data_IF_470400729930
#
_entry.id   IF_470400729930
#
_cell.length_a   1.000
_cell.length_b   1.000
_cell.length_c   1.000
_cell.angle_alpha   90.00
_cell.angle_beta   90.00
_cell.angle_gamma   90.00
#
_symmetry.space_group_name_H-M   'P 1'
#
loop_
_entity.id
_entity.type
_entity.pdbx_description
1 polymer ?
#
# COMPACT_ATOMS: atom_id res chain seq x y z
N UNK A 1 17.21 17.36 -24.74
CA UNK A 1 17.44 17.97 -26.30
C UNK A 1 16.40 19.30 -26.32
N UNK A 2 15.29 19.56 -25.81
CA UNK A 2 14.34 20.50 -25.94
C UNK A 2 14.76 21.69 -25.11
N UNK A 3 15.50 21.72 -24.08
CA UNK A 3 15.97 22.53 -22.87
C UNK A 3 17.15 22.92 -23.25
N UNK A 4 18.43 21.81 -23.77
CA UNK A 4 19.55 21.94 -24.01
C UNK A 4 20.50 22.76 -22.38
N UNK A 5 19.99 22.22 -21.67
CA UNK A 5 20.80 22.12 -20.13
C UNK A 5 21.17 20.85 -19.54
N UNK A 6 22.41 20.77 -19.29
CA UNK A 6 22.88 19.66 -18.55
C UNK A 6 22.28 18.48 -17.61
N UNK A 7 22.08 17.33 -17.59
CA UNK A 7 21.47 16.42 -17.05
C UNK A 7 21.90 15.11 -16.33
N UNK A 8 22.05 15.40 -14.94
CA UNK A 8 22.47 13.92 -14.03
C UNK A 8 21.47 13.37 -13.93
N UNK A 9 21.78 12.04 -14.23
CA UNK A 9 20.96 10.78 -13.31
C UNK A 9 21.16 10.03 -11.74
N UNK A 10 20.45 9.70 -10.93
CA UNK A 10 20.73 9.56 -9.54
C UNK A 10 19.59 8.50 -9.00
N UNK A 11 20.25 7.89 -8.01
CA UNK A 11 19.71 6.76 -7.48
C UNK A 11 19.53 5.66 -7.93
N UNK A 12 18.64 4.99 -8.51
CA UNK A 12 18.13 4.00 -9.06
C UNK A 12 18.77 4.15 -11.19
N UNK A 13 18.45 5.43 -11.36
CA UNK A 13 18.71 5.85 -12.61
C UNK A 13 20.13 6.15 -12.97
N UNK A 14 21.06 6.18 -11.82
CA UNK A 14 22.53 6.36 -12.04
C UNK A 14 23.29 5.52 -12.56
N UNK A 15 24.18 6.12 -13.94
CA UNK A 15 24.63 5.91 -14.56
C UNK A 15 25.92 5.01 -14.07
N UNK A 16 26.47 5.86 -12.93
CA UNK A 16 27.71 5.69 -12.57
C UNK A 16 27.26 4.89 -11.01
N UNK A 17 28.18 4.76 -10.52
CA UNK A 17 27.83 4.29 -8.68
C UNK A 17 28.18 5.25 -7.85
N UNK A 18 28.65 6.46 -8.27
CA UNK A 18 29.35 7.42 -7.72
C UNK A 18 28.55 8.44 -7.67
N UNK A 19 27.63 8.69 -8.83
CA UNK A 19 26.29 9.23 -8.85
C UNK A 19 24.57 8.61 -8.28
N UNK A 20 24.60 7.69 -7.59
CA UNK A 20 24.06 7.19 -6.85
C UNK A 20 23.45 8.39 -5.44
N UNK A 21 24.33 8.47 -5.12
CA UNK A 21 23.89 9.46 -3.95
C UNK A 21 23.64 11.05 -4.45
N UNK A 22 22.46 11.57 -4.03
CA UNK A 22 22.72 13.19 -4.50
C UNK A 22 23.35 14.22 -4.17
N UNK A 23 23.96 14.10 -2.98
CA UNK A 23 24.87 15.31 -2.12
C UNK A 23 26.09 14.96 -2.83
N UNK A 24 26.07 13.54 -3.40
CA UNK A 24 27.53 13.70 -4.11
C UNK A 24 27.43 14.53 -5.40
N UNK A 25 26.48 14.39 -6.54
CA UNK A 25 26.19 14.77 -7.06
C UNK A 25 25.91 16.48 -6.99
N UNK A 26 25.19 16.84 -6.18
CA UNK A 26 25.01 18.27 -5.54
C UNK A 26 26.10 19.02 -5.25
N UNK A 27 27.28 18.26 -4.94
CA UNK A 27 28.29 18.71 -4.37
C UNK A 27 29.25 20.09 -4.78
N UNK A 28 29.56 20.94 -4.34
CA UNK A 28 29.53 22.43 -4.76
C UNK A 28 28.46 23.38 -5.72
N UNK A 29 27.00 23.05 -5.43
CA UNK A 29 25.93 23.44 -5.58
C UNK A 29 25.82 24.15 -7.07
N UNK A 30 25.96 25.52 -7.15
CA UNK A 30 25.63 25.80 -8.69
C UNK A 30 26.95 26.61 -8.77
N UNK A 31 27.67 27.39 -7.99
CA UNK A 31 28.86 27.82 -8.57
C UNK A 31 29.75 26.52 -8.42
N UNK A 32 30.27 25.79 -7.82
CA UNK A 32 31.04 24.56 -8.39
C UNK A 32 30.28 23.62 -9.41
N UNK A 33 29.19 24.49 -10.22
CA UNK A 33 28.98 23.20 -11.47
C UNK A 33 30.15 23.42 -12.45
N UNK A 34 30.33 25.04 -12.99
CA UNK A 34 31.59 25.39 -13.76
C UNK A 34 32.81 24.75 -13.80
N UNK A 35 33.41 24.59 -12.96
CA UNK A 35 34.49 23.43 -12.35
C UNK A 35 33.92 21.80 -12.23
N UNK A 36 33.16 21.49 -12.09
CA UNK A 36 32.87 20.02 -12.27
C UNK A 36 32.60 19.85 -13.74
N UNK A 37 32.00 20.88 -14.39
CA UNK A 37 31.80 20.55 -16.25
C UNK A 37 32.98 20.42 -16.88
N UNK A 38 34.05 20.47 -16.32
CA UNK A 38 35.37 20.68 -16.74
C UNK A 38 35.92 19.16 -16.73
N UNK A 39 35.34 18.73 -15.59
CA UNK A 39 35.99 17.29 -15.15
C UNK A 39 35.17 16.41 -15.92
N UNK A 40 35.75 15.33 -16.84
CA UNK A 40 35.53 14.19 -17.87
C UNK A 40 34.82 13.28 -17.47
N UNK A 41 34.78 13.49 -15.74
CA UNK A 41 34.61 11.85 -14.98
C UNK A 41 32.57 12.41 -14.45
N UNK A 42 32.61 13.79 -14.90
CA UNK A 42 31.78 14.51 -14.18
C UNK A 42 30.61 14.91 -15.53
N UNK A 43 31.02 14.76 -16.61
CA UNK A 43 30.19 14.72 -17.93
C UNK A 43 28.95 14.51 -17.82
N UNK A 44 27.91 15.30 -17.98
CA UNK A 44 26.46 14.47 -18.10
C UNK A 44 25.81 14.35 -18.50
N UNK A 45 24.67 13.21 -18.07
CA UNK A 45 24.50 11.62 -18.57
C UNK A 45 23.61 12.22 -19.96
N UNK A 46 22.94 13.29 -20.14
CA UNK A 46 22.07 13.83 -20.86
C UNK A 46 22.06 15.95 -20.83
N UNK A 47 22.20 16.17 -21.94
CA UNK A 47 22.49 17.39 -22.62
C UNK A 47 23.67 17.42 -22.99
N UNK A 48 23.79 19.02 -23.09
CA UNK A 48 25.78 19.33 -23.19
C UNK A 48 26.16 19.44 -22.28
N UNK A 49 27.13 19.37 -22.11
CA UNK A 49 28.88 19.95 -21.51
C UNK A 49 28.63 20.95 -21.20
N UNK A 50 27.85 21.85 -20.89
CA UNK A 50 27.95 23.20 -21.10
C UNK A 50 27.32 24.17 -19.98
N UNK A 51 27.98 24.91 -19.58
CA UNK A 51 27.24 25.80 -18.20
C UNK A 51 25.86 26.56 -18.84
N UNK A 52 25.09 26.34 -17.85
CA UNK A 52 23.97 27.16 -17.96
C UNK A 52 23.78 28.19 -17.05
N UNK A 53 23.79 29.99 -17.41
CA UNK A 53 23.76 30.40 -16.26
C UNK A 53 22.24 30.93 -15.33
N UNK A 54 21.39 30.18 -16.42
CA UNK A 54 19.54 30.83 -15.75
C UNK A 54 19.31 29.39 -14.97
N UNK A 55 19.68 28.24 -15.60
CA UNK A 55 19.55 27.13 -14.87
C UNK A 55 20.01 26.21 -14.00
N UNK A 56 21.28 26.30 -14.29
CA UNK A 56 22.49 25.37 -13.70
C UNK A 56 22.62 23.76 -14.37
N UNK A 57 22.06 22.80 -13.87
CA UNK A 57 21.79 21.62 -13.85
C UNK A 57 20.86 20.79 -13.30
N UNK A 58 20.21 20.14 -13.77
CA UNK A 58 19.10 19.24 -13.68
C UNK A 58 19.33 18.00 -13.29
N UNK A 59 18.76 17.09 -12.07
CA UNK A 59 18.89 15.98 -11.53
C UNK A 59 17.56 15.48 -11.64
N UNK A 60 17.67 14.10 -12.44
CA UNK A 60 16.42 13.38 -13.15
C UNK A 60 16.72 12.00 -11.95
N UNK A 61 16.06 11.08 -11.14
CA UNK A 61 16.15 10.03 -10.81
C UNK A 61 14.41 9.56 -10.97
N UNK A 62 14.48 8.25 -9.73
CA UNK A 62 14.11 7.18 -9.73
C UNK A 62 14.53 6.64 -8.10
N UNK A 63 14.06 6.52 -7.48
CA UNK A 63 14.25 5.98 -5.73
C UNK A 63 12.48 5.45 -5.46
N UNK A 64 13.04 5.32 -4.33
CA UNK A 64 11.95 4.78 -3.29
C UNK A 64 10.88 6.17 -2.98
N UNK A 65 10.27 6.12 -2.29
CA UNK A 65 9.21 6.55 -1.65
C UNK A 65 10.18 6.66 -0.40
N UNK A 66 10.58 8.37 -0.21
CA UNK A 66 11.06 9.35 1.11
C UNK A 66 9.88 9.54 1.86
N UNK A 67 9.38 9.06 3.47
CA UNK A 67 8.42 9.51 4.31
C UNK A 67 9.13 10.70 5.21
N UNK A 68 9.24 12.14 5.04
CA UNK A 68 9.90 13.23 6.09
C UNK A 68 8.72 13.02 6.97
N UNK A 69 9.70 12.44 8.41
CA UNK A 69 9.26 12.14 9.76
C UNK A 69 9.50 12.61 10.60
N UNK A 70 9.22 13.32 11.39
CA UNK A 70 9.32 14.01 12.78
C UNK A 70 9.28 13.31 14.14
N UNK A 71 10.08 13.06 15.24
CA UNK A 71 9.92 12.83 16.43
C UNK A 71 9.68 13.98 17.46
N UNK A 72 9.13 14.36 17.75
CA UNK A 72 8.52 15.60 18.74
C UNK A 72 9.19 14.91 20.61
N UNK A 73 9.92 15.92 21.37
CA UNK A 73 10.78 15.88 22.47
C UNK A 73 10.13 16.73 23.32
N UNK A 74 9.98 16.58 24.36
CA UNK A 74 9.77 17.36 25.31
C UNK A 74 10.99 18.35 25.96
N UNK A 75 11.49 18.96 24.85
CA UNK A 75 12.70 19.32 25.51
C UNK A 75 13.05 20.90 24.52
N UNK A 76 13.94 21.86 24.67
CA UNK A 76 14.09 22.62 23.94
C UNK A 76 15.45 22.41 23.09
N UNK A 77 16.70 21.71 24.00
CA UNK A 77 17.70 21.25 23.66
C UNK A 77 17.93 20.37 22.40
N UNK A 78 18.27 21.10 20.95
CA UNK A 78 18.24 19.88 20.13
C UNK A 78 19.91 19.31 19.76
N UNK A 79 20.44 19.65 20.95
CA UNK A 79 21.66 18.52 21.23
C UNK A 79 21.50 17.22 21.57
N UNK A 80 20.23 17.01 22.79
CA UNK A 80 19.68 15.72 22.49
C UNK A 80 18.69 15.27 21.82
N UNK A 81 18.21 15.60 20.95
CA UNK A 81 17.33 15.38 19.68
C UNK A 81 18.89 14.75 18.79
N UNK A 82 20.06 15.58 18.37
CA UNK A 82 20.16 14.98 17.82
C UNK A 82 21.63 14.13 18.07
N UNK A 83 21.68 13.62 19.36
CA UNK A 83 22.31 12.40 20.07
C UNK A 83 21.39 11.24 19.48
N UNK A 84 20.24 11.30 19.73
CA UNK A 84 19.12 10.38 18.73
C UNK A 84 19.04 10.30 18.16
N UNK A 85 19.14 11.23 16.74
CA UNK A 85 19.41 11.45 15.58
C UNK A 85 20.74 10.29 14.65
N UNK A 86 21.76 10.66 16.01
CA UNK A 86 23.30 10.27 15.54
C UNK A 86 22.73 8.35 15.43
N UNK A 87 22.23 7.41 16.74
CA UNK A 87 22.31 5.96 17.08
C UNK A 87 20.83 5.73 15.95
N UNK A 88 20.50 6.64 15.40
CA UNK A 88 19.11 5.61 14.96
C UNK A 88 19.35 6.08 13.29
N UNK A 89 20.14 6.78 12.95
CA UNK A 89 20.23 7.34 11.42
C UNK A 89 21.72 6.21 10.33
N UNK A 90 21.45 5.90 9.67
CA UNK A 90 22.52 4.81 8.81
C UNK A 90 24.23 5.07 9.02
N UNK A 91 24.24 6.31 8.41
CA UNK A 91 25.58 6.51 8.61
C UNK A 91 26.10 7.06 10.53
N UNK A 92 25.08 6.80 11.14
CA UNK A 92 25.31 6.66 12.73
C UNK A 92 26.76 8.02 12.94
N UNK A 93 27.58 7.99 14.02
CA UNK A 93 28.37 8.58 14.60
C UNK A 93 29.85 8.39 14.38
N UNK A 94 30.75 9.62 14.58
CA UNK A 94 32.23 9.31 14.56
C UNK A 94 32.56 8.84 15.94
N UNK A 95 33.86 7.61 15.64
CA UNK A 95 34.12 6.92 16.63
C UNK A 95 35.05 7.75 17.31
N UNK A 96 34.70 8.00 18.48
CA UNK A 96 35.66 8.38 20.07
C UNK A 96 36.37 7.91 20.45
N UNK A 97 37.40 8.33 21.20
CA UNK A 97 38.08 7.62 22.35
C UNK A 97 37.72 7.59 23.48
N UNK A 98 38.44 7.30 24.74
CA UNK A 98 38.42 7.62 25.93
C UNK A 98 37.70 9.24 26.21
N UNK A 99 38.66 9.89 25.91
CA UNK A 99 38.82 11.03 25.95
C UNK A 99 38.06 11.98 25.19
N UNK A 100 36.99 11.41 24.29
CA UNK A 100 35.69 12.17 23.56
C UNK A 100 36.42 12.86 22.27
N UNK A 101 37.56 12.82 21.97
CA UNK A 101 38.30 12.57 20.61
C UNK A 101 38.09 12.16 19.43
N UNK A 102 37.46 12.69 18.07
CA UNK A 102 37.28 11.82 17.42
C UNK A 102 38.43 11.14 16.98
N UNK A 103 38.32 9.95 16.31
CA UNK A 103 39.34 9.03 16.03
C UNK A 103 39.05 9.04 14.22
N UNK A 104 40.35 9.41 13.87
CA UNK A 104 40.43 8.85 12.45
C UNK A 104 41.37 7.83 11.79
N UNK A 105 41.27 7.81 10.63
CA UNK A 105 41.79 6.28 10.02
C UNK A 105 43.04 7.00 9.30
N UNK A 106 44.36 6.16 8.69
CA UNK A 106 45.45 6.09 8.26
C UNK A 106 45.24 7.51 7.42
N UNK A 107 44.21 7.55 6.93
CA UNK A 107 43.56 8.82 5.45
C UNK A 107 43.22 10.15 6.34
N UNK A 108 42.95 10.25 7.58
CA UNK A 108 42.70 11.40 8.06
C UNK A 108 41.14 11.78 8.12
N UNK A 109 40.51 10.37 7.65
CA UNK A 109 39.01 10.50 7.79
C UNK A 109 38.65 10.02 8.95
N UNK A 110 37.66 10.67 9.62
CA UNK A 110 36.58 10.20 10.78
C UNK A 110 36.10 8.93 10.76
N UNK A 111 36.56 7.68 11.44
CA UNK A 111 36.35 6.36 11.56
C UNK A 111 34.73 6.63 11.91
N UNK A 112 33.34 5.95 11.52
CA UNK A 112 32.36 5.97 11.93
C UNK A 112 31.63 4.66 12.28
N UNK A 113 31.07 4.82 13.50
CA UNK A 113 29.80 3.82 14.12
C UNK A 113 28.38 4.22 13.19
N UNK A 114 27.96 3.04 12.39
CA UNK A 114 26.82 2.93 11.56
C UNK A 114 25.91 3.32 13.11
N UNK A 115 24.29 3.64 12.52
CA UNK A 115 23.61 3.59 13.57
C UNK A 115 22.47 2.34 13.81
N UNK A 116 21.69 2.36 13.86
CA UNK A 116 20.33 1.16 13.61
C UNK A 116 20.53 0.54 12.77
N UNK A 117 19.37 2.26 11.94
CA UNK A 117 18.12 1.86 10.63
C UNK A 117 19.55 1.93 9.93
N UNK A 118 19.25 0.85 8.54
CA UNK A 118 19.63 1.64 6.94
C UNK A 118 18.38 2.30 6.27
N UNK A 119 18.54 3.00 5.21
CA UNK A 119 17.62 3.84 4.65
C UNK A 119 16.81 4.81 5.49
N UNK A 120 17.96 5.56 6.37
CA UNK A 120 17.39 6.28 7.25
C UNK A 120 18.15 7.23 7.64
N UNK A 121 17.89 8.77 7.32
CA UNK A 121 18.56 9.75 7.49
C UNK A 121 17.75 10.50 8.57
N UNK A 122 18.58 11.02 9.80
CA UNK A 122 18.25 11.66 10.69
C UNK A 122 19.15 13.11 11.14
N UNK A 123 18.33 13.91 12.08
CA UNK A 123 18.95 15.28 12.47
C UNK A 123 18.42 15.46 13.65
N UNK A 124 19.07 15.95 14.51
CA UNK A 124 18.84 17.20 15.67
C UNK A 124 17.96 18.26 15.23
N UNK A 125 16.82 18.94 15.08
CA UNK A 125 16.41 20.56 14.93
C UNK A 125 15.69 20.94 15.95
N UNK A 126 15.81 22.22 16.35
CA UNK A 126 14.57 22.69 17.02
C UNK A 126 14.17 23.60 16.03
N UNK A 127 12.51 23.45 16.48
CA UNK A 127 11.20 24.25 15.60
C UNK A 127 10.79 25.09 16.60
N UNK A 128 10.81 26.44 16.18
CA UNK A 128 10.44 27.57 16.82
C UNK A 128 8.83 27.79 17.34
N UNK A 129 8.37 27.19 15.95
CA UNK A 129 6.78 27.07 15.79
C UNK A 129 6.20 26.68 16.77
N UNK A 130 6.78 25.43 17.78
CA UNK A 130 6.26 24.86 17.98
C UNK A 130 7.04 24.88 19.54
N UNK A 131 8.13 25.39 19.44
CA UNK A 131 8.78 25.69 20.84
C UNK A 131 9.47 24.25 21.74
N UNK A 132 9.91 23.25 20.49
CA UNK A 132 10.45 22.13 20.76
C UNK A 132 11.66 21.57 19.78
N UNK A 133 12.15 20.82 20.67
CA UNK A 133 13.01 20.30 19.39
C UNK A 133 12.51 18.65 19.24
N UNK A 134 12.85 18.66 18.03
CA UNK A 134 12.71 17.13 17.22
C UNK A 134 13.80 16.53 16.54
N UNK A 135 13.48 15.15 16.54
CA UNK A 135 14.50 14.08 15.38
C UNK A 135 13.94 14.22 14.36
N UNK A 136 14.45 15.58 13.32
CA UNK A 136 13.90 15.28 11.97
C UNK A 136 14.88 13.83 11.02
N UNK A 137 13.44 13.09 10.83
CA UNK A 137 13.92 12.02 10.04
C UNK A 137 13.41 11.75 8.39
N UNK A 138 14.55 11.52 7.57
CA UNK A 138 13.65 10.97 6.56
C UNK A 138 13.72 9.42 5.89
N UNK A 139 12.84 8.56 6.68
CA UNK A 139 13.19 7.60 5.48
C UNK A 139 13.24 7.11 4.28
N UNK A 140 14.14 6.80 3.67
CA UNK A 140 14.23 6.51 2.14
C UNK A 140 13.64 5.53 1.57
N UNK A 141 13.53 4.41 2.62
CA UNK A 141 13.11 3.08 2.23
C UNK A 141 12.21 2.57 3.60
N UNK A 142 11.05 2.69 3.47
CA UNK A 142 9.61 2.73 4.22
C UNK A 142 9.59 0.84 5.00
N UNK A 143 10.18 0.30 3.72
CA UNK A 143 10.10 -1.35 3.35
C UNK A 143 11.31 -1.88 4.31
N UNK A 144 12.65 -1.27 4.44
CA UNK A 144 13.17 -1.54 5.24
C UNK A 144 13.52 -1.31 6.34
N UNK A 145 13.07 0.26 6.85
CA UNK A 145 12.94 0.97 7.97
C UNK A 145 11.73 1.64 8.17
N UNK A 146 10.92 0.87 8.80
CA UNK A 146 9.15 1.39 9.13
C UNK A 146 9.39 2.67 9.81
N UNK A 147 8.35 3.45 9.82
CA UNK A 147 7.92 4.37 11.17
C UNK A 147 7.73 4.23 12.23
N UNK A 148 7.39 2.76 12.56
CA UNK A 148 6.69 2.17 13.84
C UNK A 148 7.91 1.53 14.32
N UNK A 149 8.95 1.23 14.12
CA UNK A 149 10.71 0.97 14.35
C UNK A 149 11.12 1.59 14.63
N UNK A 150 11.16 3.08 13.90
CA UNK A 150 11.92 3.88 14.30
C UNK A 150 11.38 4.90 15.46
N UNK A 151 10.09 5.26 15.64
CA UNK A 151 9.28 5.71 16.66
C UNK A 151 9.90 5.08 17.59
N UNK A 152 9.38 3.74 17.79
CA UNK A 152 9.74 3.30 19.11
C UNK A 152 11.01 2.65 19.52
N UNK A 153 12.21 2.78 18.58
CA UNK A 153 13.79 3.26 19.05
C UNK A 153 13.59 4.55 19.60
N UNK A 154 13.24 5.92 18.58
CA UNK A 154 13.70 7.21 19.55
C UNK A 154 12.50 7.41 20.84
N UNK A 155 11.50 6.67 21.41
CA UNK A 155 10.93 6.65 22.33
C UNK A 155 12.40 5.66 23.47
N UNK A 156 12.65 4.72 23.47
CA UNK A 156 13.90 4.37 23.69
C UNK A 156 15.22 5.06 24.10
N UNK A 157 15.80 5.48 22.94
CA UNK A 157 16.77 6.42 22.98
C UNK A 157 16.31 7.74 23.89
N UNK A 158 15.14 8.45 23.95
CA UNK A 158 14.87 9.54 24.47
C UNK A 158 14.94 8.95 26.07
N UNK A 159 14.34 7.91 26.61
CA UNK A 159 13.88 7.64 28.04
C UNK A 159 15.07 6.97 28.17
N UNK A 160 16.46 6.93 27.82
CA UNK A 160 17.70 6.98 28.50
C UNK A 160 18.64 8.22 28.27
N UNK A 161 17.90 9.17 27.82
CA UNK A 161 18.48 10.47 28.08
C UNK A 161 17.44 11.68 28.99
N UNK A 162 16.46 10.72 29.48
CA UNK A 162 15.59 11.25 30.76
C UNK A 162 14.33 12.17 29.95
N UNK A 163 14.57 12.14 28.69
CA UNK A 163 13.76 12.54 27.62
C UNK A 163 12.45 11.86 27.67
N UNK A 164 11.05 12.65 27.06
CA UNK A 164 9.75 12.16 26.45
C UNK A 164 9.25 12.18 24.87
N UNK A 165 9.02 11.67 24.58
CA UNK A 165 8.39 11.79 23.41
C UNK A 165 7.02 12.17 23.75
N UNK A 166 6.80 13.20 22.40
CA UNK A 166 5.34 13.50 22.55
C UNK A 166 4.49 13.79 21.69
N UNK A 167 4.78 12.38 20.77
CA UNK A 167 4.27 12.25 19.28
C UNK A 167 5.45 12.52 18.41
N UNK A 168 4.47 12.47 16.77
CA UNK A 168 5.35 12.81 15.73
C UNK A 168 4.64 13.32 14.63
N UNK A 169 5.54 13.54 14.08
CA UNK A 169 4.25 14.65 12.68
C UNK A 169 5.01 14.24 11.29
N UNK A 170 4.04 14.00 10.18
CA UNK A 170 4.33 13.45 9.08
C UNK A 170 4.14 14.97 8.21
N UNK A 171 5.17 15.09 7.60
CA UNK A 171 5.86 16.36 6.91
C UNK A 171 4.86 15.43 5.71
N UNK A 172 4.50 16.38 4.92
CA UNK A 172 3.85 15.88 3.12
C UNK A 172 2.94 14.42 3.12
N UNK A 173 3.36 13.65 2.42
CA UNK A 173 2.53 12.11 2.04
C UNK A 173 3.51 11.21 2.51
N UNK A 174 2.02 10.54 2.37
CA UNK A 174 2.74 8.56 3.12
C UNK A 174 2.25 7.78 2.38
N UNK A 175 3.08 6.73 1.80
CA UNK A 175 2.65 5.56 1.00
C UNK A 175 1.36 5.26 2.39
N UNK A 176 -0.01 4.56 1.52
CA UNK A 176 -0.88 3.93 2.49
C UNK A 176 -0.20 2.40 3.29
N UNK A 177 0.67 1.72 2.83
CA UNK A 177 0.97 0.15 3.10
C UNK A 177 2.38 0.98 4.48
N UNK A 178 2.66 1.98 3.99
CA UNK A 178 3.59 2.60 5.49
C UNK A 178 2.68 2.55 6.87
N UNK A 179 2.04 3.30 6.60
CA UNK A 179 0.64 3.24 7.78
C UNK A 179 0.14 2.30 8.21
N UNK A 180 -0.51 1.30 7.23
CA UNK A 180 -1.15 0.35 7.62
C UNK A 180 0.02 -0.55 8.24
N UNK A 181 1.38 -0.91 8.02
CA UNK A 181 2.15 -1.28 8.24
C UNK A 181 2.43 -1.05 9.93
N UNK A 182 2.77 0.15 10.20
CA UNK A 182 2.21 0.57 11.59
C UNK A 182 1.23 0.41 12.70
N UNK A 183 0.12 0.22 12.04
CA UNK A 183 -1.52 -0.28 12.18
C UNK A 183 -1.40 -1.62 12.80
N UNK A 184 -0.58 -2.27 12.14
CA UNK A 184 -0.66 -3.74 12.68
C UNK A 184 -0.16 -4.35 13.58
N UNK A 185 1.06 -3.64 13.23
CA UNK A 185 2.85 -3.74 14.58
C UNK A 185 1.78 -3.17 15.56
N UNK A 186 1.16 -2.48 15.49
CA UNK A 186 0.65 -1.97 17.19
C UNK A 186 -0.47 -2.57 17.61
N UNK A 187 -1.19 -3.57 16.82
CA UNK A 187 -2.49 -3.89 17.34
C UNK A 187 -1.78 -5.32 17.74
N UNK A 188 -0.74 -5.75 17.24
CA UNK A 188 -0.08 -7.27 17.00
C UNK A 188 0.49 -6.96 18.53
N UNK A 189 1.35 -5.80 19.02
CA UNK A 189 2.10 -5.75 20.07
C UNK A 189 1.28 -5.53 21.43
N UNK A 190 -0.37 -5.00 21.21
CA UNK A 190 -1.24 -5.01 21.79
C UNK A 190 -2.28 -6.28 22.34
N UNK A 191 -1.55 -7.78 21.29
CA UNK A 191 -2.61 -8.69 21.55
C UNK A 191 -3.75 -8.69 20.46
N UNK A 192 -3.69 -7.80 20.05
CA UNK A 192 -5.01 -7.87 19.14
C UNK A 192 -4.75 -8.19 17.54
N UNK A 193 -5.64 -8.88 16.98
CA UNK A 193 -5.13 -9.69 15.62
C UNK A 193 -4.94 -8.51 14.44
N UNK A 194 -4.07 -8.19 13.59
CA UNK A 194 -3.77 -7.59 12.45
C UNK A 194 -5.06 -7.39 11.42
N UNK A 195 -6.28 -8.36 11.36
CA UNK A 195 -7.00 -8.70 9.97
C UNK A 195 -8.00 -7.72 10.64
N UNK A 196 -7.78 -6.63 10.90
CA UNK A 196 -8.94 -5.94 10.79
C UNK A 196 -9.47 -4.47 9.34
N UNK A 197 -10.42 -3.63 9.30
CA UNK A 197 -10.58 -3.14 8.50
C UNK A 197 -9.21 -1.94 8.22
N UNK A 198 -9.09 -1.47 6.88
CA UNK A 198 -8.26 -0.26 7.23
C UNK A 198 -8.03 0.94 8.19
N UNK A 199 -9.43 1.23 8.12
CA UNK A 199 -9.67 2.50 8.87
C UNK A 199 -8.90 2.58 10.24
N UNK A 200 -9.07 0.87 11.07
CA UNK A 200 -8.93 0.62 12.21
C UNK A 200 -7.73 0.58 12.61
N UNK A 201 -6.73 0.18 11.23
CA UNK A 201 -5.47 0.24 11.14
C UNK A 201 -4.83 1.61 11.31
N UNK A 202 -5.60 2.28 10.51
CA UNK A 202 -4.64 3.96 10.41
C UNK A 202 -5.34 4.34 11.42
N UNK A 203 -6.62 4.26 12.15
CA UNK A 203 -6.26 5.06 13.56
C UNK A 203 -5.12 4.26 14.89
N UNK A 204 -5.07 2.95 14.39
CA UNK A 204 -4.41 2.69 15.69
C UNK A 204 -3.19 3.04 15.31
N UNK A 205 -2.68 3.19 14.20
CA UNK A 205 -1.21 3.98 13.50
C UNK A 205 -1.01 5.51 13.85
N UNK A 206 -2.20 6.10 13.65
CA UNK A 206 -2.46 8.10 14.21
C UNK A 206 -1.98 8.12 15.53
N UNK A 207 -3.06 7.06 16.27
CA UNK A 207 -2.62 6.98 17.79
C UNK A 207 -1.16 7.01 18.67
N UNK A 208 -0.83 5.49 17.98
CA UNK A 208 0.03 4.75 18.54
C UNK A 208 1.54 5.76 18.08
N UNK A 209 1.89 6.46 17.09
CA UNK A 209 2.72 7.01 16.46
C UNK A 209 2.91 8.94 17.19
N UNK A 210 1.26 9.30 17.58
CA UNK A 210 1.25 10.54 17.72
C UNK A 210 1.31 11.45 16.67
N UNK A 211 0.49 10.76 15.61
CA UNK A 211 0.57 11.74 13.90
C UNK A 211 -0.34 12.95 14.57
N UNK A 212 -1.20 12.72 15.25
CA UNK A 212 -2.31 14.14 15.73
C UNK A 212 -2.05 15.01 16.56
N UNK A 213 -0.95 14.87 17.50
CA UNK A 213 -0.44 15.92 18.45
C UNK A 213 -0.07 17.30 18.29
N UNK A 214 0.31 17.96 16.97
CA UNK A 214 0.45 19.18 16.73
C UNK A 214 -0.53 19.68 15.88
N UNK A 215 -1.30 19.00 15.20
CA UNK A 215 -2.31 19.26 14.07
C UNK A 215 -3.10 18.04 13.71
N UNK A 216 -4.91 17.75 13.34
CA UNK A 216 -5.21 16.18 13.11
C UNK A 216 -5.06 15.86 11.63
N UNK A 217 -4.46 14.40 12.18
CA UNK A 217 -4.08 14.10 10.93
C UNK A 217 -5.82 13.54 10.00
N UNK A 218 -5.81 13.75 9.18
CA UNK A 218 -6.63 13.77 7.99
C UNK A 218 -5.98 12.80 6.89
N UNK A 219 -6.05 11.90 6.74
CA UNK A 219 -6.16 10.49 5.96
C UNK A 219 -6.06 10.98 4.29
N UNK A 220 -7.61 11.53 4.18
CA UNK A 220 -7.66 11.79 3.01
C UNK A 220 -6.89 13.06 2.22
N UNK A 221 -5.95 13.31 3.03
CA UNK A 221 -4.97 14.43 2.89
C UNK A 221 -3.51 14.05 2.98
N UNK A 222 -3.60 13.12 3.76
CA UNK A 222 -1.88 12.73 3.80
C UNK A 222 -1.61 11.20 3.24
N UNK A 223 -2.18 10.85 2.65
CA UNK A 223 -2.09 9.55 2.57
C UNK A 223 -2.33 9.29 1.05
N UNK A 224 -1.38 8.79 0.11
CA UNK A 224 -1.14 9.75 -1.22
C UNK A 224 -2.03 8.66 -1.85
N UNK A 225 -2.31 7.24 -1.94
CA UNK A 225 -3.50 6.23 -2.38
C UNK A 225 -5.08 7.15 -2.21
N UNK A 226 -5.19 7.78 -1.16
CA UNK A 226 -6.56 8.14 -0.86
C UNK A 226 -6.74 9.42 -1.75
N UNK A 227 -5.25 10.78 -1.77
CA UNK A 227 -5.47 12.05 -2.39
C UNK A 227 -5.89 11.89 -4.27
N UNK A 228 -4.89 10.35 -4.28
CA UNK A 228 -5.08 10.23 -5.68
C UNK A 228 -6.59 9.18 -6.29
N UNK A 229 -7.60 8.12 -5.55
CA UNK A 229 -8.20 7.62 -5.63
C UNK A 229 -9.96 8.43 -6.23
N UNK A 230 -10.06 8.24 -7.37
CA UNK A 230 -11.12 8.67 -7.92
C UNK A 230 -11.98 7.68 -6.87
N UNK A 231 -13.25 8.89 -6.98
CA UNK A 231 -13.95 8.47 -5.93
C UNK A 231 -15.38 7.36 -6.17
N UNK A 232 -15.41 6.20 -5.22
CA UNK A 232 -16.27 5.38 -6.07
C UNK A 232 -17.39 5.81 -5.51
N UNK A 233 -18.61 4.97 -6.42
CA UNK A 233 -20.17 5.39 -6.57
C UNK A 233 -20.46 4.68 -5.29
N UNK A 234 -20.12 3.62 -5.22
CA UNK A 234 -20.93 2.63 -4.41
C UNK A 234 -20.34 2.03 -3.26
N UNK A 235 -18.95 2.51 -2.62
CA UNK A 235 -18.35 2.69 -1.52
C UNK A 235 -19.41 3.83 -0.43
N UNK A 236 -20.29 4.37 -0.47
CA UNK A 236 -20.82 5.20 0.73
C UNK A 236 -22.15 4.94 0.36
N UNK A 237 -22.85 3.84 -0.24
CA UNK A 237 -24.46 3.61 -0.66
C UNK A 237 -24.80 2.63 0.60
N UNK A 238 -25.43 3.23 1.78
CA UNK A 238 -26.16 2.46 3.10
C UNK A 238 -26.90 1.11 1.92
N UNK A 239 -26.48 -0.19 2.67
CA UNK A 239 -27.11 -1.22 2.10
C UNK A 239 -28.52 -1.40 1.99
N UNK A 240 -29.50 -0.42 2.57
CA UNK A 240 -30.70 0.17 1.79
C UNK A 240 -30.62 0.63 0.36
N UNK A 241 -29.97 1.61 0.41
CA UNK A 241 -30.00 2.24 -0.93
C UNK A 241 -29.71 1.03 -1.96
N UNK A 242 -28.29 0.53 -1.71
CA UNK A 242 -27.69 -0.64 -2.61
C UNK A 242 -29.04 -1.40 -2.75
N UNK A 243 -29.42 -2.14 -1.79
CA UNK A 243 -31.00 -3.39 -2.17
C UNK A 243 -31.71 -2.47 -3.17
N UNK A 244 -32.45 -0.97 -3.18
CA UNK A 244 -33.55 -0.61 -3.47
C UNK A 244 -32.84 -0.59 -4.90
N UNK A 245 -31.70 0.09 -5.10
CA UNK A 245 -31.21 0.07 -6.58
C UNK A 245 -31.06 -1.13 -7.57
N UNK A 246 -30.78 -1.93 -6.69
CA UNK A 246 -30.68 -3.82 -7.22
C UNK A 246 -32.01 -3.93 -7.82
N UNK A 247 -33.40 -3.43 -7.34
CA UNK A 247 -34.42 -3.84 -7.45
C UNK A 247 -35.52 -3.02 -8.50
N UNK A 248 -34.81 -2.02 -8.96
CA UNK A 248 -35.49 -1.20 -9.94
C UNK A 248 -35.09 -1.35 -11.22
N UNK A 249 -35.72 -0.96 -12.39
CA UNK A 249 -35.41 -0.81 -13.72
C UNK A 249 -34.25 0.06 -14.33
N UNK A 250 -32.96 -0.89 -13.43
CA UNK A 250 -31.58 -0.20 -13.84
C UNK A 250 -30.72 -1.50 -14.23
N UNK A 251 -30.29 -0.81 -15.34
CA UNK A 251 -29.13 -1.91 -15.61
C UNK A 251 -27.75 -2.33 -14.68
N UNK A 252 -27.45 -1.79 -13.89
CA UNK A 252 -26.42 -1.30 -12.91
C UNK A 252 -26.94 -0.79 -11.65
N UNK A 253 -26.43 -1.46 -10.31
CA UNK A 253 -25.97 -2.94 -10.20
C UNK A 253 -26.45 -3.96 -10.75
N UNK A 254 -26.27 -4.84 -10.94
CA UNK A 254 -26.73 -6.23 -11.59
C UNK A 254 -26.12 -7.59 -10.54
N UNK A 255 -26.61 -8.69 -11.53
CA UNK A 255 -26.13 -9.76 -11.13
C UNK A 255 -24.92 -10.09 -10.53
N UNK A 256 -23.55 -9.62 -11.46
CA UNK A 256 -22.25 -9.34 -11.41
C UNK A 256 -21.91 -8.77 -9.65
N UNK A 257 -22.45 -7.68 -9.91
CA UNK A 257 -22.77 -6.54 -8.68
C UNK A 257 -22.61 -7.43 -7.37
N UNK A 258 -23.96 -7.84 -7.33
CA UNK A 258 -24.53 -8.91 -6.19
C UNK A 258 -23.19 -9.78 -5.92
N UNK A 259 -23.31 -10.74 -6.44
CA UNK A 259 -22.00 -11.56 -6.28
C UNK A 259 -20.59 -11.30 -6.17
N UNK A 260 -20.44 -10.17 -6.17
CA UNK A 260 -18.71 -9.48 -5.82
C UNK A 260 -19.07 -9.30 -4.51
N UNK A 261 -20.53 -8.43 -3.80
CA UNK A 261 -21.11 -8.18 -2.61
C UNK A 261 -21.28 -9.13 -1.84
N UNK A 262 -21.67 -10.41 -2.40
CA UNK A 262 -21.92 -11.98 -1.41
C UNK A 262 -20.09 -12.33 -0.98
N UNK A 263 -19.21 -12.29 -1.91
CA UNK A 263 -18.15 -12.19 -1.71
C UNK A 263 -17.06 -11.90 -0.75
N UNK A 264 -17.78 -10.32 -0.52
CA UNK A 264 -16.88 -9.25 0.14
C UNK A 264 -17.99 -9.75 1.72
N UNK A 265 -19.31 -9.77 1.70
CA UNK A 265 -19.82 -10.45 3.13
C UNK A 265 -19.20 -11.68 3.31
N UNK A 266 -19.17 -12.49 2.37
CA UNK A 266 -18.41 -14.28 3.26
C UNK A 266 -16.91 -13.81 3.46
N UNK A 267 -15.93 -12.54 2.95
CA UNK A 267 -14.72 -12.43 3.47
C UNK A 267 -14.69 -11.92 4.73
N UNK A 268 -15.55 -11.17 5.42
CA UNK A 268 -15.74 -9.81 6.39
C UNK A 268 -15.93 -11.05 6.98
N UNK A 269 -17.49 -11.98 7.22
CA UNK A 269 -17.69 -12.40 8.02
C UNK A 269 -15.98 -14.12 8.34
N UNK A 270 -15.66 -14.16 7.50
CA UNK A 270 -14.57 -15.17 7.68
C UNK A 270 -13.02 -14.35 8.65
N UNK A 271 -13.41 -12.91 8.22
CA UNK A 271 -11.84 -12.54 9.39
C UNK A 271 -12.27 -11.82 10.46
N UNK A 272 -13.97 -11.72 10.60
CA UNK A 272 -14.61 -11.80 11.97
C UNK A 272 -14.07 -12.90 12.46
N UNK A 273 -14.43 -14.11 12.54
CA UNK A 273 -14.15 -15.42 12.95
C UNK A 273 -12.50 -15.69 13.35
N UNK A 274 -11.73 -15.04 12.17
CA UNK A 274 -10.21 -15.33 12.63
C UNK A 274 -10.06 -14.02 13.22
N UNK A 275 -10.54 -13.30 13.51
CA UNK A 275 -10.40 -12.04 14.29
C UNK A 275 -10.36 -12.74 15.82
N UNK A 276 -11.39 -13.15 16.19
CA UNK A 276 -12.46 -13.25 17.12
C UNK A 276 -11.42 -14.87 17.59
N UNK A 277 -10.75 -15.62 17.13
CA UNK A 277 -9.76 -16.34 17.46
C UNK A 277 -8.24 -16.66 17.61
N UNK A 278 -7.87 -15.19 16.72
CA UNK A 278 -6.53 -14.80 17.35
C UNK A 278 -5.71 -14.76 18.53
N UNK A 279 -6.60 -15.06 19.23
CA UNK A 279 -5.65 -14.78 20.47
C UNK A 279 -5.20 -16.51 21.01
N UNK A 280 -6.04 -17.48 20.27
CA UNK A 280 -5.65 -18.82 20.66
C UNK A 280 -4.76 -18.96 19.60
N UNK A 281 -5.16 -18.78 18.22
CA UNK A 281 -4.47 -19.41 17.04
C UNK A 281 -3.59 -18.38 16.38
N UNK A 282 -2.88 -17.25 16.42
CA UNK A 282 -1.87 -16.79 15.74
C UNK A 282 -1.94 -16.80 14.12
N UNK A 283 -1.84 -18.33 13.98
CA UNK A 283 -2.29 -17.97 12.30
C UNK A 283 -3.13 -17.51 11.93
N UNK A 284 -4.67 -17.30 12.21
CA UNK A 284 -5.37 -16.69 12.35
C UNK A 284 -4.97 -15.09 12.05
N UNK A 285 -4.04 -14.30 12.26
CA UNK A 285 -3.80 -13.29 11.77
C UNK A 285 -3.64 -12.68 10.57
N UNK A 286 -2.55 -13.85 9.48
CA UNK A 286 -2.23 -13.99 7.99
C UNK A 286 -3.75 -14.73 7.27
N UNK A 287 -4.58 -14.70 8.32
CA UNK A 287 -5.55 -15.43 7.27
C UNK A 287 -6.78 -14.02 7.69
N UNK A 288 -6.91 -13.52 8.84
CA UNK A 288 -7.60 -12.23 8.12
C UNK A 288 -7.40 -11.26 7.65
N UNK A 289 -5.88 -10.94 7.40
CA UNK A 289 -5.38 -9.90 6.36
C UNK A 289 -5.47 -10.04 5.48
N UNK A 290 -5.67 -11.04 4.60
CA UNK A 290 -5.86 -11.92 3.72
C UNK A 290 -7.79 -11.96 2.70
N UNK A 291 -8.34 -12.07 3.92
CA UNK A 291 -9.59 -11.83 3.92
C UNK A 291 -10.32 -10.19 3.99
N UNK A 292 -9.44 -9.81 4.53
CA UNK A 292 -9.59 -8.06 5.04
C UNK A 292 -9.62 -7.42 3.07
N UNK A 293 -8.16 -7.80 2.38
CA UNK A 293 -7.69 -7.66 1.23
C UNK A 293 -8.86 -8.42 0.91
N UNK A 294 -9.44 -9.44 0.31
CA UNK A 294 -10.13 -9.58 -0.66
C UNK A 294 -11.65 -9.36 -0.42
N UNK A 295 -12.39 -8.85 0.65
CA UNK A 295 -13.29 -7.88 1.02
C UNK A 295 -13.32 -6.67 0.51
N UNK A 296 -12.31 -6.08 0.40
CA UNK A 296 -12.11 -4.69 -0.26
C UNK A 296 -11.61 -4.94 -1.94
N UNK A 297 -11.04 -5.80 -2.15
CA UNK A 297 -11.03 -6.14 -3.92
C UNK A 297 -12.38 -6.68 -4.22
N UNK A 298 -13.41 -7.76 -3.88
CA UNK A 298 -14.67 -7.93 -4.39
C UNK A 298 -15.30 -6.47 -4.05
N UNK A 299 -15.53 -5.31 -3.32
CA UNK A 299 -16.20 -4.27 -3.29
C UNK A 299 -15.94 -3.33 -4.54
N UNK A 300 -14.61 -3.31 -4.69
CA UNK A 300 -13.73 -2.72 -5.63
C UNK A 300 -14.32 -3.51 -7.63
N UNK A 301 -14.83 -4.79 -7.22
CA UNK A 301 -15.11 -5.41 -8.19
C UNK A 301 -16.72 -5.27 -8.63
N UNK A 302 -17.29 -4.51 -7.54
CA UNK A 302 -19.14 -4.32 -7.91
C UNK A 302 -18.86 -2.75 -8.97
N UNK A 303 -17.59 -2.07 -8.78
CA UNK A 303 -17.79 -1.20 -9.56
C UNK A 303 -17.14 -1.23 -10.90
N UNK A 304 -16.12 -2.42 -11.30
CA UNK A 304 -15.41 -3.04 -11.96
C UNK A 304 -16.25 -3.64 -12.91
N UNK A 305 -17.62 -4.29 -12.41
CA UNK A 305 -18.49 -4.84 -12.82
C UNK A 305 -19.67 -3.57 -13.81
N UNK A 306 -19.68 -2.16 -13.04
CA UNK A 306 -20.53 -1.76 -14.03
C UNK A 306 -19.60 -1.11 -15.25
N UNK A 307 -18.14 -0.60 -14.57
CA UNK A 307 -18.09 -0.28 -15.81
C UNK A 307 -17.63 -0.86 -17.33
N UNK A 308 -17.36 -2.55 -16.72
CA UNK A 308 -17.23 -3.16 -17.71
C UNK A 308 -18.86 -3.49 -18.79
N UNK A 309 -19.96 -3.12 -17.98
CA UNK A 309 -21.04 -3.78 -18.59
C UNK A 309 -21.37 -2.13 -19.54
N UNK A 310 -20.66 -0.60 -18.94
CA UNK A 310 -20.66 0.52 -19.73
C UNK A 310 -19.51 0.18 -20.64
N UNK A 311 -18.90 -0.19 -20.79
CA UNK A 311 -17.72 -0.32 -22.07
C UNK A 311 -18.43 -1.18 -22.77
N UNK A 312 -18.90 -2.38 -22.64
CA UNK A 312 -19.62 -3.08 -23.53
C UNK A 312 -20.79 -2.09 -23.86
N UNK A 313 -21.67 -1.38 -23.61
CA UNK A 313 -22.88 -0.43 -24.26
C UNK A 313 -22.08 0.43 -25.04
N UNK A 314 -20.72 1.16 -24.73
CA UNK A 314 -20.05 2.02 -25.86
C UNK A 314 -19.76 1.19 -26.79
N UNK A 315 -19.08 0.21 -26.55
CA UNK A 315 -18.54 -0.42 -28.01
C UNK A 315 -19.57 -0.54 -28.83
N UNK A 316 -20.62 -0.94 -28.62
CA UNK A 316 -22.14 -1.74 -29.52
C UNK A 316 -22.36 -0.23 -29.79
N UNK A 317 -22.79 0.84 -29.06
CA UNK A 317 -23.26 2.56 -29.35
C UNK A 317 -22.22 3.24 -30.81
N UNK A 318 -20.98 2.24 -31.00
CA UNK A 318 -20.01 3.04 -32.14
C UNK A 318 -20.74 3.07 -33.40
N UNK A 319 -20.45 4.17 -34.41
CA UNK A 319 -20.96 4.47 -35.36
C UNK A 319 -19.86 4.14 -36.79
N UNK A 320 -20.49 2.80 -37.19
CA UNK A 320 -19.59 2.47 -38.29
C UNK A 320 -20.42 2.26 -39.57
N UNK A 321 -19.76 3.41 -40.52
CA UNK A 321 -20.10 3.21 -41.92
C UNK A 321 -19.05 2.74 -42.98
N UNK A 322 -18.02 2.22 -42.94
CA UNK A 322 -17.37 2.05 -43.85
C UNK A 322 -16.74 0.39 -43.12
N UNK A 323 -16.39 -0.25 -44.45
CA UNK A 323 -15.89 -1.90 -43.86
C UNK A 323 -14.78 -1.41 -42.87
N UNK A 324 -13.74 -0.96 -42.90
CA UNK A 324 -12.73 -0.99 -41.93
C UNK A 324 -13.54 -0.18 -40.08
N UNK A 325 -14.26 0.93 -40.54
CA UNK A 325 -14.97 1.13 -39.16
C UNK A 325 -15.96 -0.08 -38.68
N UNK A 326 -16.43 -1.07 -39.65
CA UNK A 326 -16.97 -1.99 -38.93
C UNK A 326 -16.42 -3.02 -38.52
N UNK A 327 -15.11 -3.45 -39.02
CA UNK A 327 -14.21 -4.37 -38.67
C UNK A 327 -13.18 -3.64 -37.25
N UNK A 328 -13.14 -2.31 -37.13
CA UNK A 328 -12.91 -1.75 -36.04
C UNK A 328 -13.98 -1.78 -34.60
N UNK A 329 -15.16 -1.90 -34.97
CA UNK A 329 -16.46 -1.87 -34.30
C UNK A 329 -16.30 -3.44 -33.93
N UNK A 330 -16.42 -4.34 -34.47
CA UNK A 330 -16.56 -5.43 -34.25
C UNK A 330 -15.11 -6.25 -33.08
N UNK A 331 -14.05 -5.54 -33.37
CA UNK A 331 -12.81 -5.94 -32.50
C UNK A 331 -13.59 -5.20 -31.24
N UNK A 332 -13.81 -4.00 -31.11
CA UNK A 332 -13.92 -3.53 -30.01
C UNK A 332 -15.02 -3.91 -29.03
N UNK A 333 -16.36 -4.46 -29.77
CA UNK A 333 -17.36 -5.44 -29.16
C UNK A 333 -16.39 -6.65 -28.36
N UNK A 334 -15.85 -7.50 -29.50
CA UNK A 334 -15.22 -8.36 -28.97
C UNK A 334 -14.33 -8.32 -27.19
N UNK A 335 -13.27 -7.28 -27.55
CA UNK A 335 -12.81 -6.79 -26.75
C UNK A 335 -13.73 -6.84 -25.42
N UNK A 336 -14.61 -5.54 -25.11
CA UNK A 336 -15.60 -5.60 -24.53
C UNK A 336 -16.22 -6.29 -23.72
N UNK A 337 -16.74 -7.47 -24.49
CA UNK A 337 -16.76 -8.79 -23.74
C UNK A 337 -16.28 -9.46 -23.34
N UNK A 338 -14.76 -9.62 -23.74
CA UNK A 338 -13.73 -10.30 -23.24
C UNK A 338 -13.37 -9.42 -21.65
N UNK A 339 -13.17 -8.32 -21.69
CA UNK A 339 -13.48 -7.66 -20.35
C UNK A 339 -14.45 -7.96 -19.37
N UNK A 340 -15.45 -7.86 -19.92
CA UNK A 340 -16.82 -8.05 -18.69
C UNK A 340 -16.93 -9.51 -18.58
N UNK A 341 -16.26 -10.45 -19.67
CA UNK A 341 -16.00 -11.77 -19.22
C UNK A 341 -14.86 -11.81 -17.46
N UNK A 342 -14.12 -11.09 -18.11
CA UNK A 342 -12.95 -11.19 -17.17
C UNK A 342 -13.03 -11.18 -15.48
N UNK A 343 -13.79 -10.34 -15.48
CA UNK A 343 -14.16 -9.33 -14.04
C UNK A 343 -14.60 -10.08 -13.01
N UNK A 344 -16.17 -11.18 -13.71
CA UNK A 344 -16.36 -12.22 -13.41
C UNK A 344 -15.64 -13.66 -12.65
N UNK A 345 -14.99 -13.69 -13.63
CA UNK A 345 -14.17 -14.77 -13.74
C UNK A 345 -12.36 -15.04 -12.66
N UNK A 346 -12.53 -13.68 -12.62
CA UNK A 346 -11.86 -12.50 -11.32
C UNK A 346 -12.05 -12.98 -10.44
N UNK A 347 -13.39 -12.51 -9.99
CA UNK A 347 -14.38 -13.43 -8.77
C UNK A 347 -14.47 -14.61 -8.44
N UNK A 348 -14.35 -15.28 -8.99
CA UNK A 348 -14.47 -16.76 -9.50
C UNK A 348 -12.80 -17.33 -8.78
N UNK A 349 -11.70 -16.58 -9.23
CA UNK A 349 -10.40 -16.82 -9.01
C UNK A 349 -10.34 -16.73 -7.24
N UNK A 350 -10.87 -15.39 -6.96
CA UNK A 350 -10.54 -14.96 -5.73
C UNK A 350 -11.99 -15.52 -4.71
N UNK A 351 -12.66 -16.38 -5.17
CA UNK A 351 -13.76 -17.10 -4.16
C UNK A 351 -13.22 -18.37 -3.52
N UNK A 352 -12.38 -18.72 -4.54
CA UNK A 352 -11.59 -20.42 -4.50
C UNK A 352 -10.71 -20.07 -3.20
N UNK A 353 -9.74 -18.98 -3.41
CA UNK A 353 -8.67 -18.36 -2.22
C UNK A 353 -9.82 -18.13 -1.00
N UNK A 354 -10.37 -17.25 -1.06
CA UNK A 354 -11.18 -17.02 0.29
C UNK A 354 -11.90 -18.78 0.73
N UNK A 355 -12.21 -19.54 -0.32
CA UNK A 355 -12.93 -20.83 0.51
C UNK A 355 -11.92 -21.77 0.98
N UNK A 356 -10.83 -21.50 0.73
CA UNK A 356 -9.02 -22.33 1.23
C UNK A 356 -8.97 -21.78 2.31
N UNK A 357 -9.18 -20.52 2.75
CA UNK A 357 -9.31 -19.62 3.97
C UNK A 357 -10.29 -20.08 5.04
N UNK A 358 -11.52 -19.98 4.51
CA UNK A 358 -12.32 -20.71 5.33
C UNK A 358 -12.14 -21.54 5.77
N UNK A 359 -12.14 -22.61 5.24
CA UNK A 359 -11.91 -24.23 5.58
C UNK A 359 -10.74 -24.74 6.61
N UNK A 360 -9.71 -23.73 6.27
CA UNK A 360 -8.65 -23.68 7.12
C UNK A 360 -9.67 -22.80 8.94
N UNK A 361 -10.33 -21.96 8.51
CA UNK A 361 -11.16 -21.28 9.66
C UNK A 361 -12.14 -22.33 10.45
N UNK A 362 -13.27 -23.37 9.63
CA UNK A 362 -13.57 -24.35 9.93
C UNK A 362 -13.27 -25.59 10.89
N UNK A 363 -11.68 -25.65 10.47
CA UNK A 363 -11.31 -26.38 11.24
C UNK A 363 -10.91 -26.24 12.81
N UNK A 364 -10.25 -24.97 12.46
CA UNK A 364 -9.61 -24.29 14.25
C UNK A 364 -10.07 -22.91 14.34
N UNK A 365 -11.41 -22.86 13.88
CA UNK A 365 -12.03 -21.22 14.27
C UNK A 365 -12.41 -21.98 15.99
N UNK A 366 -12.54 -20.80 16.81
CA UNK A 366 -13.49 -21.02 17.72
C UNK A 366 -15.09 -21.18 17.46
N UNK A 367 -15.38 -22.54 18.52
CA UNK A 367 -16.68 -23.64 18.47
C UNK A 367 -17.91 -22.25 18.74
N UNK A 368 -17.61 -20.67 19.43
CA UNK A 368 -18.98 -19.96 19.41
C UNK A 368 -19.15 -19.34 18.13
N UNK A 369 -18.26 -19.73 17.33
CA UNK A 369 -18.34 -18.55 15.93
C UNK A 369 -18.84 -19.29 15.02
N UNK A 370 -18.36 -21.00 15.06
CA UNK A 370 -17.92 -21.75 13.97
C UNK A 370 -18.99 -21.64 12.75
N UNK A 371 -20.30 -21.35 13.27
CA UNK A 371 -21.98 -21.16 12.30
C UNK A 371 -21.54 -20.25 11.61
N UNK A 372 -20.66 -19.05 11.94
CA UNK A 372 -20.48 -17.83 10.73
C UNK A 372 -19.53 -18.62 10.01
N UNK A 373 -18.40 -19.49 10.36
CA UNK A 373 -17.63 -20.02 9.02
C UNK A 373 -18.59 -20.79 7.77
N UNK A 374 -19.55 -21.52 8.58
CA UNK A 374 -20.73 -22.10 7.78
C UNK A 374 -21.16 -21.09 6.60
N UNK A 375 -21.98 -19.91 7.51
CA UNK A 375 -23.06 -18.90 6.14
C UNK A 375 -22.22 -18.77 5.64
N UNK A 376 -20.48 -18.31 5.96
CA UNK A 376 -19.39 -17.50 5.38
C UNK A 376 -19.06 -18.66 3.79
N UNK A 377 -19.01 -19.79 3.98
CA UNK A 377 -18.86 -20.75 2.95
C UNK A 377 -20.17 -21.05 1.87
N UNK A 378 -21.24 -20.68 2.49
CA UNK A 378 -22.49 -20.67 1.27
C UNK A 378 -22.91 -19.16 0.88
N UNK A 379 -22.52 -18.71 1.33
CA UNK A 379 -21.96 -17.10 0.47
C UNK A 379 -21.05 -17.22 -0.53
N UNK A 380 -19.87 -17.55 -0.24
CA UNK A 380 -18.76 -17.37 -1.36
C UNK A 380 -19.47 -18.70 -2.69
N UNK A 381 -19.99 -19.70 -1.96
CA UNK A 381 -20.66 -20.61 -3.14
C UNK A 381 -21.54 -19.92 -3.32
N UNK A 382 -22.63 -19.50 -3.57
CA UNK A 382 -23.33 -17.83 -4.17
C UNK A 382 -22.73 -17.11 -4.96
N UNK A 383 -22.05 -16.26 -4.51
CA UNK A 383 -20.70 -15.92 -5.45
C UNK A 383 -20.26 -15.76 -6.16
N UNK A 384 -19.70 -17.33 -6.78
CA UNK A 384 -18.96 -18.00 -7.09
C UNK A 384 -19.87 -19.14 -8.16
N UNK A 385 -21.25 -19.14 -7.93
CA UNK A 385 -22.04 -19.32 -8.77
C UNK A 385 -22.42 -18.70 -9.76
N UNK A 386 -22.95 -17.18 -8.96
CA UNK A 386 -23.31 -15.80 -9.38
C UNK A 386 -22.53 -15.66 -10.66
N UNK A 387 -21.37 -15.36 -10.05
CA UNK A 387 -19.56 -15.08 -10.77
C UNK A 387 -20.01 -15.32 -11.99
N UNK A 388 -19.79 -17.17 -12.14
CA UNK A 388 -20.19 -18.20 -13.46
C UNK A 388 -20.91 -17.46 -14.16
N UNK A 389 -22.15 -17.55 -13.41
CA UNK A 389 -23.09 -17.24 -14.65
C UNK A 389 -23.02 -15.99 -15.20
N UNK A 390 -22.10 -15.13 -14.69
CA UNK A 390 -22.37 -13.42 -15.44
C UNK A 390 -20.90 -14.15 -16.57
N UNK A 391 -19.80 -14.71 -15.93
CA UNK A 391 -18.59 -15.56 -16.99
C UNK A 391 -19.78 -16.13 -18.51
N UNK A 392 -20.59 -16.75 -17.67
CA UNK A 392 -20.95 -17.88 -19.24
C UNK A 392 -22.02 -16.93 -20.21
N UNK A 393 -22.74 -15.78 -19.57
CA UNK A 393 -23.59 -14.40 -20.29
C UNK A 393 -22.51 -14.23 -21.20
N UNK A 394 -21.53 -13.06 -20.63
CA UNK A 394 -20.56 -13.03 -21.55
C UNK A 394 -20.17 -13.37 -22.77
N UNK A 395 -19.64 -14.57 -22.45
CA UNK A 395 -18.76 -15.66 -23.22
C UNK A 395 -20.31 -16.21 -24.29
N UNK A 396 -21.35 -15.94 -24.38
CA UNK A 396 -22.14 -15.92 -25.44
C UNK A 396 -22.06 -15.09 -26.63
N UNK A 397 -21.18 -14.15 -26.16
CA UNK A 397 -21.08 -13.24 -27.51
C UNK A 397 -20.17 -13.26 -28.17
N UNK A 398 -18.69 -14.11 -27.66
CA UNK A 398 -17.26 -14.09 -28.38
C UNK A 398 -16.65 -15.72 -27.70
N UNK A 399 -16.16 -16.38 -28.84
CA UNK A 399 -15.73 -17.25 -28.84
C UNK A 399 -14.64 -17.86 -27.60
N UNK A 400 -14.55 -17.87 -26.74
CA UNK A 400 -13.35 -18.21 -25.52
C UNK A 400 -13.70 -19.25 -24.88
N UNK A 401 -13.10 -20.46 -26.08
CA UNK A 401 -13.55 -22.09 -24.97
C UNK A 401 -11.85 -21.99 -23.58
N UNK A 402 -11.38 -21.50 -23.99
CA UNK A 402 -10.42 -21.68 -22.90
C UNK A 402 -10.64 -21.10 -21.40
N UNK A 403 -11.32 -19.57 -21.53
CA UNK A 403 -12.11 -19.30 -20.26
C UNK A 403 -13.10 -20.07 -19.97
N UNK A 404 -14.02 -20.45 -20.94
CA UNK A 404 -15.29 -20.94 -20.31
C UNK A 404 -14.75 -22.21 -19.62
N UNK A 405 -13.95 -23.47 -20.02
CA UNK A 405 -13.52 -24.54 -19.75
C UNK A 405 -12.59 -24.37 -18.16
N UNK A 406 -12.02 -23.32 -17.55
CA UNK A 406 -11.89 -22.58 -16.73
C UNK A 406 -12.28 -22.56 -15.79
N UNK A 407 -13.38 -21.45 -16.37
CA UNK A 407 -14.60 -21.39 -15.51
C UNK A 407 -15.53 -22.39 -14.97
N UNK A 408 -15.41 -23.57 -15.74
CA UNK A 408 -16.11 -24.74 -15.47
C UNK A 408 -15.55 -25.57 -14.72
N UNK A 409 -13.82 -25.42 -14.44
CA UNK A 409 -13.12 -26.09 -13.32
C UNK A 409 -13.66 -25.30 -11.80
N UNK A 410 -12.80 -24.03 -12.16
CA UNK A 410 -13.33 -23.44 -10.67
C UNK A 410 -14.90 -23.78 -9.96
N UNK A 411 -15.97 -23.47 -10.68
CA UNK A 411 -17.36 -23.57 -10.62
C UNK A 411 -17.56 -24.89 -9.39
N UNK A 412 -16.92 -26.06 -10.21
CA UNK A 412 -16.69 -27.70 -9.36
C UNK A 412 -15.55 -27.36 -8.30
N UNK A 413 -14.35 -26.57 -8.37
CA UNK A 413 -13.81 -26.30 -7.07
C UNK A 413 -14.54 -25.75 -5.94
N UNK A 414 -15.02 -24.77 -6.15
CA UNK A 414 -15.73 -23.60 -5.10
C UNK A 414 -17.61 -24.46 -4.46
N UNK A 415 -17.81 -25.24 -5.35
CA UNK A 415 -18.99 -26.51 -4.93
C UNK A 415 -17.96 -27.47 -3.74
N UNK A 416 -17.09 -27.76 -4.30
CA UNK A 416 -16.60 -28.72 -3.34
C UNK A 416 -15.96 -28.42 -2.16
N UNK A 417 -15.50 -27.05 -2.18
CA UNK A 417 -14.70 -26.50 -1.02
C UNK A 417 -15.88 -25.91 -0.46
N UNK A 418 -17.08 -25.90 -1.03
CA UNK A 418 -17.94 -25.20 0.57
C UNK A 418 -18.99 -26.17 0.39
N UNK A 419 -19.07 -27.29 0.51
CA UNK A 419 -19.61 -28.57 0.56
C UNK A 419 -18.47 -29.55 2.05
N UNK A 420 -17.56 -29.27 1.82
CA UNK A 420 -16.33 -29.55 2.62
C UNK A 420 -16.58 -28.93 3.85
N UNK A 421 -16.40 -27.47 4.26
CA UNK A 421 -16.94 -26.73 4.59
C UNK A 421 -18.29 -26.70 5.42
N UNK A 422 -19.36 -26.91 4.96
CA UNK A 422 -20.60 -26.97 5.60
C UNK A 422 -20.36 -28.11 6.36
N UNK A 423 -19.69 -29.23 6.12
CA UNK A 423 -20.11 -30.54 6.55
C UNK A 423 -18.81 -30.65 7.58
N UNK A 424 -17.70 -29.63 7.64
CA UNK A 424 -17.00 -29.47 8.87
C UNK A 424 -17.69 -28.87 9.75
N UNK A 425 -18.17 -28.18 9.53
CA UNK A 425 -19.37 -26.97 10.41
C UNK A 425 -20.49 -28.06 11.22
N UNK A 426 -20.74 -28.23 10.37
CA UNK A 426 -21.91 -29.19 10.90
C UNK A 426 -21.77 -30.22 11.75
N UNK A 427 -20.34 -31.02 11.91
CA UNK A 427 -20.20 -32.01 12.55
C UNK A 427 -19.57 -31.24 13.85
N UNK A 428 -18.91 -29.96 13.88
CA UNK A 428 -18.29 -29.28 15.20
C UNK A 428 -20.16 -28.98 16.15
N UNK A 429 -20.94 -28.37 15.35
CA UNK A 429 -22.06 -28.17 16.12
C UNK A 429 -22.84 -29.46 16.44
#
# INVERSE_FOLDING_TARGET
DELGIPVYLYEYAATRPERKNLATVRKGEYEGLVEKLKDPDWKPDFGPCEFNPKSGATVIGCREFLIAYNVNLNTKDRRLAHEIALNIRERGRAKRDEAGKIIRDEEGKSIKIPGIFKEVKAVGWYIEEYGMAQVSINLTNYKVSPPHLVFDECCQQADKLGLRVIGSELVGLIPKEAILMAGRYYLEKQGKSPGVPEEDLIDCAVRSLGLDQLYPFQPEKKIIEYTVAERSSFEKIMVRGFVNEVSIDSPTPGGGSVSALLGSLASALGSMVANLTYKENKEMGAKGISLQRFKDEFLRDIENDARAFDAVIAAMRMKARTEDAKRAKGEAIKEAYLGAAQVPFGVMTRIVETLKILDFIAEHGLEASISDAGVAARTALACGEGAYLNVLINLKEIDEDNLRSDADHLVKEIRGLSDRIWDKVKKRL
#
